data_IF_246453752836
#
_entry.id   IF_246453752836
#
_cell.length_a   1.000
_cell.length_b   1.000
_cell.length_c   1.000
_cell.angle_alpha   90.00
_cell.angle_beta   90.00
_cell.angle_gamma   90.00
#
_symmetry.space_group_name_H-M   'P 1'
#
loop_
_entity.id
_entity.type
_entity.pdbx_description
1 polymer ?
#
# COMPACT_ATOMS: atom_id res chain seq x y z
N UNK A 1 21.90 14.58 -7.55
CA UNK A 1 21.15 15.09 -6.16
C UNK A 1 20.35 15.08 -6.16
N UNK A 2 19.73 14.58 -4.86
CA UNK A 2 18.22 14.65 -4.04
C UNK A 2 17.58 16.24 -4.28
N UNK A 3 16.80 16.06 -4.92
CA UNK A 3 15.50 17.34 -4.91
C UNK A 3 14.77 17.72 -3.54
N UNK A 4 14.77 19.27 -3.83
CA UNK A 4 13.37 19.65 -2.97
C UNK A 4 12.35 20.05 -3.33
N UNK A 5 11.30 18.94 -2.57
CA UNK A 5 10.21 18.44 -3.18
C UNK A 5 9.26 19.95 -2.91
N UNK A 6 8.32 20.32 -3.61
CA UNK A 6 6.79 21.26 -3.64
C UNK A 6 5.84 20.95 -3.91
N UNK A 7 5.19 21.41 -3.22
CA UNK A 7 3.94 21.03 -3.78
C UNK A 7 3.58 21.03 -5.25
N UNK A 8 2.31 20.26 -5.72
CA UNK A 8 1.54 20.57 -6.91
C UNK A 8 -0.13 21.04 -6.78
N UNK A 9 -0.18 22.17 -7.09
CA UNK A 9 -1.41 22.38 -7.08
C UNK A 9 -2.29 23.29 -8.38
N UNK A 10 -3.11 23.31 -8.35
CA UNK A 10 -3.51 23.98 -9.62
C UNK A 10 -2.33 23.83 -11.31
N UNK A 11 -1.98 22.86 -11.35
CA UNK A 11 -1.36 22.65 -12.87
C UNK A 11 0.34 23.49 -12.16
N UNK A 12 0.71 23.61 -11.13
CA UNK A 12 2.06 24.23 -10.96
C UNK A 12 2.79 23.75 -9.90
N UNK A 13 4.49 23.58 -9.73
CA UNK A 13 5.10 23.37 -8.76
C UNK A 13 5.07 24.42 -8.11
N UNK A 14 5.24 24.57 -6.90
CA UNK A 14 5.54 25.86 -5.86
C UNK A 14 5.64 25.34 -3.97
N UNK A 15 6.16 26.28 -3.50
CA UNK A 15 6.41 26.16 -2.32
C UNK A 15 5.54 26.52 -1.58
N UNK A 16 5.21 26.38 -0.49
CA UNK A 16 4.05 26.61 0.66
C UNK A 16 4.06 27.93 0.39
N UNK A 17 3.02 28.37 0.67
CA UNK A 17 2.51 29.92 0.97
C UNK A 17 3.27 30.13 2.30
N UNK A 18 3.05 29.39 3.49
CA UNK A 18 4.08 30.01 4.32
C UNK A 18 5.84 30.15 4.89
N UNK A 19 5.94 29.28 3.30
CA UNK A 19 7.17 29.41 3.53
C UNK A 19 7.92 28.30 3.92
N UNK A 20 6.87 27.44 4.72
CA UNK A 20 7.80 26.16 5.69
C UNK A 20 7.78 24.96 4.62
N UNK A 21 9.17 24.22 5.09
CA UNK A 21 9.55 23.24 5.17
C UNK A 21 10.02 21.85 6.15
N UNK A 22 9.81 20.78 5.72
CA UNK A 22 10.42 20.08 6.50
C UNK A 22 11.80 19.13 6.03
N UNK A 23 12.52 18.70 6.79
CA UNK A 23 13.90 17.89 6.44
C UNK A 23 13.63 16.38 5.53
N UNK A 24 14.09 16.28 4.94
CA UNK A 24 14.27 15.00 4.27
C UNK A 24 15.39 14.43 4.58
N UNK A 25 15.20 13.07 5.47
CA UNK A 25 16.47 12.67 5.69
C UNK A 25 16.93 11.05 4.85
N UNK A 26 18.42 10.66 4.80
CA UNK A 26 18.37 9.48 4.05
C UNK A 26 18.63 8.40 5.32
N UNK A 27 17.76 7.34 5.17
CA UNK A 27 17.66 6.74 6.03
C UNK A 27 18.99 5.16 6.28
N UNK A 28 20.00 5.53 5.43
CA UNK A 28 20.82 4.50 5.53
C UNK A 28 22.30 5.82 6.00
N UNK A 29 22.20 7.20 6.72
CA UNK A 29 23.35 7.86 6.64
C UNK A 29 22.44 8.75 7.71
N UNK A 30 21.45 9.02 8.06
CA UNK A 30 20.89 9.82 9.03
C UNK A 30 20.85 11.28 8.68
N UNK A 31 21.68 11.52 6.89
CA UNK A 31 21.70 12.92 6.50
C UNK A 31 20.33 13.69 5.81
N UNK A 32 20.52 14.80 6.56
CA UNK A 32 19.64 15.70 5.86
C UNK A 32 19.92 15.85 4.16
N UNK A 33 19.36 15.00 3.00
CA UNK A 33 19.15 15.10 1.75
C UNK A 33 18.69 16.13 1.24
N UNK A 34 17.70 17.15 1.61
CA UNK A 34 16.64 17.77 0.97
C UNK A 34 15.79 18.14 2.14
N UNK A 35 14.15 19.24 0.86
CA UNK A 35 13.41 19.82 1.94
C UNK A 35 12.26 19.04 1.21
N UNK A 36 11.30 19.13 1.99
CA UNK A 36 10.33 19.12 1.39
C UNK A 36 8.78 20.72 2.15
N UNK A 37 8.36 21.08 0.80
CA UNK A 37 7.47 22.08 1.14
C UNK A 37 6.03 21.43 2.20
N UNK A 38 6.21 22.23 3.25
CA UNK A 38 5.04 21.73 4.08
C UNK A 38 3.33 22.95 4.32
N UNK A 39 2.32 22.56 3.36
CA UNK A 39 1.09 22.90 3.53
C UNK A 39 0.59 23.52 4.45
N UNK A 40 0.13 24.79 4.47
CA UNK A 40 -1.01 25.61 5.36
C UNK A 40 -2.43 25.16 5.39
N UNK A 41 -3.38 25.83 5.76
CA UNK A 41 -4.78 26.03 6.02
C UNK A 41 -4.80 26.62 3.85
N UNK A 42 -3.89 27.35 4.02
CA UNK A 42 -4.23 28.51 2.85
C UNK A 42 -3.78 27.59 1.44
N UNK A 43 -2.82 26.66 1.61
CA UNK A 43 -2.53 26.20 0.52
C UNK A 43 -3.71 24.93 -0.24
N UNK A 44 -4.30 24.35 1.00
CA UNK A 44 -5.39 23.34 1.11
C UNK A 44 -6.61 24.20 0.75
N UNK A 45 -6.82 25.18 0.67
CA UNK A 45 -7.99 25.92 0.31
C UNK A 45 -7.53 25.98 -1.23
N UNK A 46 -6.34 26.55 -1.71
CA UNK A 46 -6.09 26.47 -2.86
C UNK A 46 -6.38 24.40 -4.06
N UNK A 47 -5.76 23.92 -2.72
CA UNK A 47 -5.57 22.68 -3.64
C UNK A 47 -7.29 22.01 -3.18
N UNK A 48 -8.13 22.66 -3.08
CA UNK A 48 -9.65 22.37 -2.88
C UNK A 48 -10.09 23.41 -3.75
N UNK A 49 -10.19 24.11 -4.09
CA UNK A 49 -10.62 25.38 -5.28
C UNK A 49 -10.32 24.79 -6.54
N UNK A 50 -8.97 24.15 -6.62
CA UNK A 50 -8.17 24.13 -7.82
C UNK A 50 -8.75 22.58 -8.44
N UNK A 51 -9.03 21.36 -7.71
CA UNK A 51 -9.93 19.79 -7.48
C UNK A 51 -11.40 20.01 -7.58
N UNK A 52 -11.77 21.33 -7.29
CA UNK A 52 -13.45 21.37 -7.39
C UNK A 52 -13.74 21.59 -8.93
N UNK A 53 -12.42 22.83 -9.55
CA UNK A 53 -12.57 23.16 -11.12
C UNK A 53 -12.03 22.00 -12.00
N UNK A 54 -11.01 21.16 -11.32
CA UNK A 54 -10.20 20.02 -12.41
C UNK A 54 -11.30 19.17 -12.76
N UNK A 55 -12.43 18.64 -11.65
CA UNK A 55 -13.20 17.99 -11.30
C UNK A 55 -14.49 18.18 -12.56
N UNK A 56 -14.71 19.85 -13.01
CA UNK A 56 -15.92 19.57 -13.61
C UNK A 56 -14.87 19.52 -14.67
N UNK A 57 -14.12 19.75 -15.19
CA UNK A 57 -13.08 19.24 -16.61
C UNK A 57 -12.86 17.82 -16.73
N UNK A 58 -12.96 17.22 -15.61
CA UNK A 58 -12.02 15.63 -15.96
C UNK A 58 -13.76 14.88 -16.40
N UNK A 59 -14.72 15.43 -15.57
CA UNK A 59 -15.38 14.57 -15.76
C UNK A 59 -16.40 14.48 -17.37
N UNK A 60 -16.21 15.42 -17.56
CA UNK A 60 -16.39 15.58 -18.56
C UNK A 60 -15.89 15.56 -20.11
N UNK A 61 -14.16 15.06 -19.53
CA UNK A 61 -13.56 14.57 -20.59
C UNK A 61 -13.81 13.24 -21.22
N UNK A 62 -13.89 12.48 -22.32
CA UNK A 62 -14.53 11.02 -22.74
C UNK A 62 -13.50 9.95 -22.17
N UNK A 63 -14.10 8.92 -21.62
CA UNK A 63 -13.11 7.83 -21.31
C UNK A 63 -12.07 7.48 -21.54
N UNK A 64 -12.04 7.10 -23.05
CA UNK A 64 -11.15 7.19 -24.35
C UNK A 64 -10.05 8.35 -23.99
N UNK A 65 -10.15 9.75 -24.07
CA UNK A 65 -9.23 10.27 -23.62
C UNK A 65 -8.68 10.40 -22.55
N UNK A 66 -8.90 9.75 -21.46
CA UNK A 66 -8.71 9.89 -19.72
C UNK A 66 -7.95 8.94 -19.99
N UNK A 67 -7.69 7.72 -20.77
CA UNK A 67 -7.52 6.45 -21.12
C UNK A 67 -6.03 6.61 -21.66
N UNK A 68 -5.85 7.46 -22.64
CA UNK A 68 -4.94 7.88 -23.52
C UNK A 68 -4.35 8.56 -22.54
N UNK A 69 -4.92 9.69 -22.49
CA UNK A 69 -3.25 10.52 -21.27
C UNK A 69 -2.55 9.76 -20.01
N UNK A 70 -3.60 8.74 -19.68
CA UNK A 70 -3.16 7.79 -18.55
C UNK A 70 -1.75 6.67 -19.29
N UNK A 71 -2.35 6.28 -19.89
CA UNK A 71 -1.36 5.46 -20.99
C UNK A 71 -0.11 6.45 -21.08
N UNK A 72 -0.24 7.51 -21.83
CA UNK A 72 0.77 8.37 -21.46
C UNK A 72 2.02 8.61 -20.48
N UNK A 73 0.79 9.14 -19.28
CA UNK A 73 2.10 8.89 -17.91
C UNK A 73 2.17 7.93 -17.22
N UNK A 74 2.16 6.29 -17.85
CA UNK A 74 2.90 5.17 -17.47
C UNK A 74 4.03 4.61 -18.28
N UNK A 75 3.76 5.38 -19.92
CA UNK A 75 5.48 5.09 -20.78
C UNK A 75 5.96 5.97 -20.04
N UNK A 76 5.84 7.51 -19.98
CA UNK A 76 6.78 8.39 -19.08
C UNK A 76 7.18 8.21 -17.81
N UNK A 77 6.61 7.48 -17.40
CA UNK A 77 7.05 6.52 -15.58
C UNK A 77 8.57 5.61 -15.90
N UNK A 78 7.81 4.87 -16.88
CA UNK A 78 8.62 3.55 -17.50
C UNK A 78 9.94 3.91 -18.13
N UNK A 79 9.97 5.34 -18.54
CA UNK A 79 11.12 5.69 -19.33
C UNK A 79 12.43 6.62 -17.95
N UNK A 80 11.59 7.05 -16.90
CA UNK A 80 12.14 7.47 -15.71
C UNK A 80 12.54 6.43 -15.06
N UNK A 81 12.10 5.40 -14.97
CA UNK A 81 12.37 4.76 -14.16
C UNK A 81 13.48 4.33 -13.17
N UNK A 82 15.16 4.62 -13.62
CA UNK A 82 16.14 4.32 -13.10
C UNK A 82 16.62 5.57 -12.39
N UNK A 83 15.95 7.28 -12.62
CA UNK A 83 16.47 7.93 -12.04
C UNK A 83 15.69 8.10 -11.19
N UNK A 84 13.91 7.62 -11.22
CA UNK A 84 13.39 7.94 -9.86
C UNK A 84 13.59 6.60 -8.83
N UNK A 85 14.00 5.87 -9.43
CA UNK A 85 14.69 4.50 -8.43
C UNK A 85 15.76 5.21 -7.37
N UNK A 86 16.36 5.61 -8.09
CA UNK A 86 18.05 6.23 -7.23
C UNK A 86 17.32 7.04 -6.04
N UNK A 87 16.32 8.13 -6.57
CA UNK A 87 15.81 9.08 -5.60
C UNK A 87 14.68 8.04 -4.50
N UNK A 88 14.20 7.30 -4.86
CA UNK A 88 13.17 6.71 -4.34
C UNK A 88 14.37 5.57 -2.96
N UNK A 89 15.41 4.96 -3.33
CA UNK A 89 16.52 4.17 -2.65
C UNK A 89 16.77 5.40 -1.44
N UNK A 90 16.83 6.54 -2.03
CA UNK A 90 18.15 7.84 -1.47
C UNK A 90 16.47 7.96 -0.10
N UNK A 91 15.75 8.28 -0.31
CA UNK A 91 14.80 9.06 0.51
C UNK A 91 14.23 7.49 1.42
N UNK A 92 14.25 6.40 0.77
CA UNK A 92 13.40 5.67 2.09
C UNK A 92 14.26 4.58 2.45
N UNK A 93 15.05 4.27 1.58
CA UNK A 93 15.99 3.06 2.01
C UNK A 93 16.00 1.88 0.83
N UNK A 94 15.21 1.15 0.72
CA UNK A 94 15.00 0.14 -0.21
C UNK A 94 16.15 -0.15 -1.34
N UNK A 95 16.34 -1.05 -1.77
CA UNK A 95 17.70 -1.28 -3.13
C UNK A 95 17.26 -0.80 -4.10
N UNK A 96 17.89 -0.75 -4.86
CA UNK A 96 17.56 0.22 -5.83
C UNK A 96 16.61 -0.79 -7.39
N UNK A 97 17.29 -1.68 -7.33
CA UNK A 97 16.36 -2.86 -7.38
C UNK A 97 15.05 -2.74 -7.51
N UNK A 98 14.55 -2.99 -6.22
CA UNK A 98 13.17 -2.58 -5.58
C UNK A 98 12.64 -1.81 -6.16
N UNK A 99 13.25 -0.38 -5.52
CA UNK A 99 12.28 0.27 -6.38
C UNK A 99 12.36 0.60 -7.63
N UNK A 100 13.10 -0.16 -8.85
CA UNK A 100 12.59 0.00 -10.10
C UNK A 100 11.37 -0.53 -10.52
N UNK A 101 11.19 -2.08 -9.51
CA UNK A 101 10.28 -2.69 -9.91
C UNK A 101 8.54 -2.07 -9.15
N UNK A 102 9.01 -1.39 -7.83
CA UNK A 102 7.73 -0.62 -7.45
C UNK A 102 6.87 0.14 -8.80
N UNK A 103 8.47 1.20 -9.42
CA UNK A 103 8.00 1.99 -10.32
C UNK A 103 7.34 1.32 -11.63
N UNK A 104 7.99 0.37 -12.34
CA UNK A 104 7.44 -0.47 -13.43
C UNK A 104 5.67 -1.36 -12.45
N UNK A 105 5.83 -1.55 -11.43
CA UNK A 105 4.42 -1.72 -11.19
C UNK A 105 3.43 -1.06 -11.14
N UNK A 106 4.22 0.46 -10.82
CA UNK A 106 3.03 1.46 -11.02
C UNK A 106 2.56 2.12 -12.21
N UNK A 107 2.99 1.61 -13.23
CA UNK A 107 3.03 2.01 -14.59
C UNK A 107 1.94 0.99 -15.05
N UNK A 108 2.03 -0.47 -14.65
CA UNK A 108 1.10 -1.82 -14.80
C UNK A 108 -0.18 -1.25 -14.43
N UNK A 109 -0.53 -0.73 -13.29
CA UNK A 109 -1.35 -0.10 -12.90
C UNK A 109 -2.16 0.94 -13.06
N UNK A 110 -1.13 1.99 -13.67
CA UNK A 110 -1.67 3.00 -14.63
C UNK A 110 -2.56 2.52 -15.57
N UNK A 111 -1.78 1.69 -16.26
CA UNK A 111 -2.34 1.22 -17.61
C UNK A 111 -3.56 0.49 -17.73
N UNK A 112 -3.46 -0.56 -16.43
CA UNK A 112 -4.72 -1.14 -15.98
C UNK A 112 -6.17 -0.32 -16.10
N UNK A 113 -5.78 0.49 -15.17
CA UNK A 113 -7.10 1.62 -14.83
C UNK A 113 -7.74 2.49 -15.90
N UNK A 114 -6.28 2.95 -16.90
CA UNK A 114 -6.76 3.52 -18.13
C UNK A 114 -7.51 2.42 -18.93
N UNK A 115 -7.38 0.94 -18.78
CA UNK A 115 -8.39 0.23 -19.70
C UNK A 115 -9.57 0.13 -19.10
N UNK A 116 -10.05 0.45 -17.54
CA UNK A 116 -10.80 0.24 -16.81
C UNK A 116 -11.61 1.41 -16.95
N UNK A 117 -11.37 2.89 -17.42
CA UNK A 117 -12.22 4.12 -17.35
C UNK A 117 -12.95 3.58 -18.56
N UNK A 118 -12.59 3.11 -19.85
CA UNK A 118 -13.84 2.73 -20.71
C UNK A 118 -14.59 1.51 -20.48
N UNK A 119 -14.98 0.69 -19.26
CA UNK A 119 -15.62 -0.37 -18.75
C UNK A 119 -16.33 0.03 -17.74
N UNK A 120 -17.26 1.33 -17.44
CA UNK A 120 -17.58 2.05 -16.54
C UNK A 120 -19.16 2.14 -17.18
N UNK A 121 -19.86 0.52 -17.35
CA UNK A 121 -20.78 0.22 -18.20
C UNK A 121 -22.35 0.84 -17.02
N UNK A 122 -23.21 1.28 -17.65
CA UNK A 122 -24.36 0.92 -17.24
C UNK A 122 -25.31 0.40 -17.48
N UNK A 123 -26.61 -0.25 -16.85
CA UNK A 123 -27.56 -0.80 -17.21
C UNK A 123 -28.73 -0.53 -17.95
N UNK A 124 -29.42 -0.97 -19.24
CA UNK A 124 -30.96 -1.41 -19.47
C UNK A 124 -32.05 -2.15 -18.53
N UNK A 125 -32.36 -1.25 -17.90
CA UNK A 125 -33.48 -2.44 -17.19
C UNK A 125 -34.78 -2.32 -17.84
N UNK A 126 -35.07 -3.68 -17.83
CA UNK A 126 -36.77 -4.27 -18.71
C UNK A 126 -37.29 -3.35 -17.74
N UNK A 127 -38.45 -2.61 -18.14
CA UNK A 127 -39.90 -2.01 -17.48
C UNK A 127 -40.64 -3.08 -17.82
N UNK A 128 -41.79 -2.56 -16.76
CA UNK A 128 -42.98 -2.39 -16.61
C UNK A 128 -43.96 -2.51 -17.52
N UNK A 129 -44.10 -1.17 -18.18
CA UNK A 129 -44.76 -0.40 -19.15
C UNK A 129 -43.74 -0.10 -20.22
N UNK A 130 -44.45 -0.33 -21.82
CA UNK A 130 -43.87 -0.38 -22.76
C UNK A 130 -43.52 0.84 -23.11
N UNK A 131 -43.86 2.23 -23.06
CA UNK A 131 -43.41 3.54 -22.87
C UNK A 131 -42.54 3.98 -21.87
N UNK A 132 -42.16 3.51 -21.54
CA UNK A 132 -41.38 3.61 -20.07
C UNK A 132 -39.80 3.04 -20.10
N UNK A 133 -38.57 4.13 -20.48
CA UNK A 133 -37.13 3.05 -20.68
C UNK A 133 -36.72 3.63 -19.01
N UNK A 134 -35.83 2.67 -18.62
CA UNK A 134 -34.99 2.37 -17.20
C UNK A 134 -33.62 2.08 -17.53
N UNK A 135 -32.91 3.02 -16.80
CA UNK A 135 -31.68 2.52 -17.09
C UNK A 135 -30.60 3.21 -15.80
N UNK A 136 -29.44 2.73 -15.90
CA UNK A 136 -28.40 2.99 -14.69
C UNK A 136 -27.74 3.57 -15.36
N UNK A 137 -27.03 4.77 -15.08
CA UNK A 137 -25.64 5.12 -14.83
C UNK A 137 -24.52 5.39 -14.25
N UNK A 138 -23.51 4.95 -14.23
CA UNK A 138 -21.95 5.32 -13.80
C UNK A 138 -22.11 6.05 -13.82
N UNK A 139 -21.52 7.24 -12.48
CA UNK A 139 -20.79 8.79 -12.25
C UNK A 139 -19.91 8.50 -11.33
N UNK A 140 -19.12 9.92 -12.10
CA UNK A 140 -17.33 10.10 -11.18
C UNK A 140 -18.40 10.63 -9.75
N UNK A 141 -18.04 9.92 -8.55
CA UNK A 141 -18.65 10.47 -6.90
C UNK A 141 -18.23 12.24 -6.87
N UNK A 142 -17.01 12.10 -7.47
CA UNK A 142 -16.82 13.65 -7.52
C UNK A 142 -14.84 13.62 -6.64
N UNK A 143 -14.43 14.57 -6.15
CA UNK A 143 -13.36 14.89 -5.45
C UNK A 143 -13.42 14.39 -4.94
N UNK A 144 -11.73 13.66 -4.79
CA UNK A 144 -11.12 12.85 -3.63
C UNK A 144 -10.16 13.16 -3.41
N UNK A 145 -9.80 12.74 -1.70
CA UNK A 145 -8.82 13.48 -0.78
C UNK A 145 -8.11 11.44 -0.41
N UNK A 146 -6.95 11.39 -0.86
CA UNK A 146 -6.42 10.10 -0.22
C UNK A 146 -4.77 10.34 0.18
N UNK A 147 -4.94 9.67 1.15
CA UNK A 147 -3.58 9.74 2.14
C UNK A 147 -2.96 8.50 2.25
N UNK A 148 -1.52 8.80 1.82
CA UNK A 148 -0.53 7.19 1.32
C UNK A 148 0.60 7.48 2.59
N UNK A 149 0.97 6.46 2.93
CA UNK A 149 2.45 6.37 3.98
C UNK A 149 3.24 6.08 2.98
N UNK A 150 4.46 5.86 3.44
CA UNK A 150 6.31 6.02 3.25
C UNK A 150 6.19 4.91 2.71
N UNK A 151 6.35 4.02 2.84
CA UNK A 151 6.64 2.71 2.84
C UNK A 151 7.03 1.95 1.41
N UNK A 152 5.59 2.38 0.30
CA UNK A 152 5.86 2.47 -1.27
C UNK A 152 5.44 3.32 -1.78
N UNK A 153 6.22 4.70 -1.83
CA UNK A 153 5.27 6.18 -2.16
C UNK A 153 4.92 6.11 -3.65
N UNK A 154 5.19 5.29 -4.06
CA UNK A 154 4.81 5.82 -5.70
C UNK A 154 3.51 4.56 -5.33
N UNK A 155 3.58 3.30 -5.31
CA UNK A 155 2.41 2.19 -5.22
C UNK A 155 1.23 2.60 -4.42
N UNK A 156 1.72 3.09 -3.05
CA UNK A 156 0.40 3.53 -2.28
C UNK A 156 -0.20 4.94 -3.07
N UNK A 157 0.12 5.57 -4.28
CA UNK A 157 -0.72 6.64 -4.52
C UNK A 157 -1.27 6.12 -5.60
N UNK A 158 -0.35 5.78 -6.48
CA UNK A 158 -0.65 5.42 -8.19
C UNK A 158 -1.84 4.40 -7.75
N UNK A 159 -2.59 3.46 -7.08
CA UNK A 159 -3.72 2.61 -6.89
C UNK A 159 -4.77 3.70 -6.90
N UNK A 160 -4.81 4.69 -5.95
CA UNK A 160 -6.01 5.77 -5.48
C UNK A 160 -5.97 6.44 -6.69
N UNK A 161 -4.67 7.44 -7.18
CA UNK A 161 -4.47 8.13 -8.01
C UNK A 161 -5.42 7.49 -9.65
N UNK A 162 -4.69 6.47 -9.69
CA UNK A 162 -5.36 5.66 -11.27
C UNK A 162 -6.79 5.47 -11.28
N UNK A 163 -7.51 4.62 -10.48
CA UNK A 163 -8.54 4.56 -10.06
C UNK A 163 -9.62 5.77 -10.25
N UNK A 164 -9.41 6.79 -9.26
CA UNK A 164 -9.80 8.30 -9.83
C UNK A 164 -9.76 8.57 -10.78
N UNK A 165 -8.74 8.62 -11.64
CA UNK A 165 -8.99 9.60 -12.63
C UNK A 165 -9.44 8.35 -13.65
N UNK A 166 -9.34 7.39 -13.60
CA UNK A 166 -10.09 6.49 -14.41
C UNK A 166 -11.68 6.52 -14.45
N UNK A 167 -12.18 7.05 -13.30
CA UNK A 167 -13.26 7.34 -12.86
C UNK A 167 -14.03 8.36 -13.58
N UNK A 168 -13.01 9.37 -13.69
CA UNK A 168 -13.36 10.42 -13.96
C UNK A 168 -13.51 11.70 -12.80
N UNK A 169 -13.20 11.28 -11.76
CA UNK A 169 -13.09 11.86 -10.44
C UNK A 169 -11.54 13.06 -10.29
N UNK A 170 -11.43 14.26 -9.69
CA UNK A 170 -10.26 14.76 -9.28
C UNK A 170 -9.73 13.88 -7.96
N UNK A 171 -8.37 14.60 -7.75
CA UNK A 171 -7.85 14.22 -6.73
C UNK A 171 -6.68 15.12 -5.81
N UNK A 172 -6.53 15.20 -4.56
CA UNK A 172 -5.84 15.89 -3.87
C UNK A 172 -5.01 14.85 -3.10
N UNK A 173 -4.22 14.69 -3.40
CA UNK A 173 -2.95 13.44 -2.66
C UNK A 173 -1.67 14.05 -1.59
N UNK A 174 -2.33 13.59 -0.65
CA UNK A 174 -1.72 13.68 0.20
C UNK A 174 -0.52 12.84 0.98
N UNK A 175 0.90 12.98 0.70
CA UNK A 175 2.02 12.31 0.23
C UNK A 175 2.79 12.28 1.49
N UNK A 176 3.64 11.13 1.79
CA UNK A 176 4.27 10.98 2.89
C UNK A 176 5.20 12.14 2.66
N UNK A 177 5.63 12.50 3.86
CA UNK A 177 6.35 13.81 4.36
C UNK A 177 8.15 13.05 4.34
N UNK A 178 8.22 11.26 4.80
CA UNK A 178 9.49 10.99 4.67
C UNK A 178 9.92 10.58 3.76
N UNK A 179 9.13 10.67 2.19
CA UNK A 179 9.57 10.11 0.88
C UNK A 179 8.71 10.77 -0.30
N UNK A 180 9.29 12.19 -0.87
CA UNK A 180 8.23 13.02 -0.98
C UNK A 180 8.10 12.86 -2.58
N UNK A 181 9.52 13.05 -2.67
CA UNK A 181 10.01 13.22 -4.24
C UNK A 181 9.77 12.30 -5.61
N UNK A 182 9.90 10.65 -4.96
CA UNK A 182 9.04 9.72 -5.78
C UNK A 182 7.52 9.98 -6.41
N UNK A 183 6.92 10.35 -5.14
CA UNK A 183 5.36 10.81 -5.52
C UNK A 183 5.40 11.87 -6.19
N UNK A 184 6.48 13.14 -6.07
CA UNK A 184 6.23 14.37 -7.17
C UNK A 184 6.74 13.71 -8.45
N UNK A 185 8.18 12.71 -8.44
CA UNK A 185 8.22 12.69 -10.02
C UNK A 185 6.74 11.80 -10.67
N UNK A 186 5.75 10.66 -9.87
CA UNK A 186 4.44 10.12 -10.32
C UNK A 186 3.67 11.05 -10.94
N UNK A 187 3.93 12.26 -10.06
CA UNK A 187 2.91 13.29 -10.30
C UNK A 187 3.49 14.28 -11.61
N UNK A 188 4.66 14.22 -11.64
CA UNK A 188 5.48 15.15 -12.86
C UNK A 188 4.91 14.16 -13.97
N UNK A 189 4.95 12.65 -14.25
CA UNK A 189 4.50 12.13 -15.28
C UNK A 189 3.06 12.33 -15.43
N UNK A 190 2.13 12.41 -15.20
CA UNK A 190 0.71 12.90 -15.18
C UNK A 190 0.81 14.13 -15.89
N UNK A 191 1.55 15.02 -15.16
CA UNK A 191 1.24 16.56 -15.46
C UNK A 191 2.03 16.31 -17.34
N UNK A 192 3.32 16.05 -17.18
CA UNK A 192 4.20 16.18 -18.74
C UNK A 192 2.66 15.29 -20.04
N UNK A 193 2.12 14.00 -19.06
CA UNK A 193 1.31 13.41 -20.09
C UNK A 193 0.09 14.48 -20.41
N UNK A 194 0.27 15.37 -19.79
CA UNK A 194 -1.46 16.81 -19.97
C UNK A 194 -2.41 16.21 -19.10
N UNK A 195 -2.40 15.69 -18.31
CA UNK A 195 -3.39 15.95 -17.16
C UNK A 195 -3.88 17.37 -17.13
N UNK A 196 -4.82 18.04 -17.43
CA UNK A 196 -5.50 18.91 -17.10
C UNK A 196 -5.23 19.54 -15.60
N UNK A 197 -4.79 21.21 -15.19
CA UNK A 197 -4.51 22.06 -14.44
C UNK A 197 -5.64 21.16 -13.02
N UNK A 198 -5.52 21.39 -12.11
CA UNK A 198 -6.92 20.94 -10.61
C UNK A 198 -7.02 19.67 -10.95
N UNK A 199 -6.81 18.74 -12.00
CA UNK A 199 -7.49 17.43 -11.79
C UNK A 199 -6.40 16.94 -10.35
N UNK A 200 -5.24 17.19 -10.69
CA UNK A 200 -4.48 16.14 -9.54
C UNK A 200 -3.82 17.19 -8.59
N UNK A 201 -3.87 17.24 -7.03
CA UNK A 201 -2.62 18.07 -6.06
C UNK A 201 -2.15 17.29 -5.28
N UNK A 202 -0.77 17.75 -5.29
CA UNK A 202 0.04 16.60 -4.17
C UNK A 202 0.39 17.86 -3.13
N UNK A 203 0.01 17.56 -1.80
CA UNK A 203 0.61 17.98 -0.59
C UNK A 203 1.40 17.24 0.44
N UNK A 204 1.96 17.96 1.23
CA UNK A 204 2.93 17.74 2.39
C UNK A 204 2.39 18.32 3.25
N UNK A 205 2.53 17.62 4.95
CA UNK A 205 2.28 18.24 6.09
C UNK A 205 1.73 17.70 6.59
N UNK A 206 1.57 18.29 8.33
CA UNK A 206 0.92 17.19 9.15
C UNK A 206 -0.45 16.48 9.17
N UNK A 207 0.16 15.33 8.86
CA UNK A 207 -1.16 14.35 8.35
C UNK A 207 -2.50 14.28 8.98
N UNK A 208 -2.52 14.58 10.55
CA UNK A 208 -3.48 14.74 11.24
C UNK A 208 -4.33 16.40 10.67
N UNK A 209 -3.39 17.42 11.01
CA UNK A 209 -4.10 18.35 10.14
C UNK A 209 -4.84 18.99 9.16
N UNK A 210 -4.12 17.74 8.15
CA UNK A 210 -4.56 17.82 6.78
C UNK A 210 -5.63 17.24 6.52
N UNK A 211 -5.65 15.96 6.84
CA UNK A 211 -6.86 15.24 7.87
C UNK A 211 -7.98 15.55 8.12
N UNK A 212 -8.06 16.06 9.37
CA UNK A 212 -9.44 17.12 9.92
C UNK A 212 -9.39 18.19 8.95
N UNK A 213 -9.01 18.85 8.04
CA UNK A 213 -9.03 20.25 7.30
C UNK A 213 -9.84 19.24 6.23
N UNK A 214 -9.25 18.14 5.55
CA UNK A 214 -10.30 17.78 4.10
C UNK A 214 -11.25 17.09 4.27
N UNK A 215 -11.27 16.34 5.17
CA UNK A 215 -12.55 15.02 5.29
C UNK A 215 -13.82 15.52 5.30
N UNK A 216 -14.10 17.14 6.60
CA UNK A 216 -15.48 17.51 6.64
C UNK A 216 -15.64 18.59 5.30
N UNK A 217 -14.89 18.71 4.70
CA UNK A 217 -14.71 20.09 3.56
C UNK A 217 -15.51 19.26 2.55
N UNK A 218 -17.09 19.93 2.13
CA UNK A 218 -18.15 20.11 1.08
C UNK A 218 -16.75 19.71 -0.05
N UNK A 219 -16.61 19.99 -0.64
CA UNK A 219 -15.60 19.35 -1.63
C UNK A 219 -15.17 17.98 -1.97
N UNK A 220 -14.88 17.87 -0.94
CA UNK A 220 -14.16 16.33 -0.77
C UNK A 220 -15.50 15.43 -0.69
N UNK A 221 -16.15 14.41 -1.70
CA UNK A 221 -16.97 13.10 -1.62
C UNK A 221 -16.42 11.90 -1.09
N UNK A 222 -15.07 11.96 -1.82
CA UNK A 222 -14.13 10.07 -1.35
C UNK A 222 -13.30 10.52 -0.30
N UNK A 223 -12.67 9.40 0.17
CA UNK A 223 -11.22 9.91 0.77
C UNK A 223 -11.10 7.97 0.81
N UNK A 224 -9.28 7.93 0.50
CA UNK A 224 -8.70 6.51 0.28
C UNK A 224 -7.59 6.97 1.16
N UNK A 225 -7.57 6.05 2.06
CA UNK A 225 -6.66 5.91 3.38
C UNK A 225 -5.55 4.41 2.85
N UNK A 226 -4.43 4.55 3.35
CA UNK A 226 -3.27 3.27 3.20
C UNK A 226 -2.96 3.73 4.69
N UNK A 227 -2.60 3.10 5.47
CA UNK A 227 -1.97 3.44 7.14
C UNK A 227 -2.40 1.89 8.28
N UNK A 228 -1.60 2.87 9.30
CA UNK A 228 -1.97 1.73 10.69
C UNK A 228 -3.58 2.15 10.70
N UNK A 229 -3.97 0.86 11.38
CA UNK A 229 -5.27 0.50 11.65
C UNK A 229 -5.82 1.46 12.78
N UNK A 230 -5.04 1.84 13.82
CA UNK A 230 -5.69 2.91 14.93
C UNK A 230 -5.92 4.43 14.01
N UNK A 231 -5.10 4.80 13.06
CA UNK A 231 -5.60 6.25 12.40
C UNK A 231 -6.40 5.74 11.24
N UNK A 232 -6.94 4.78 10.33
CA UNK A 232 -7.89 4.51 9.51
C UNK A 232 -9.01 4.29 10.35
N UNK A 233 -9.11 3.25 11.63
CA UNK A 233 -10.63 3.80 12.50
C UNK A 233 -11.08 5.03 12.89
N UNK A 234 -10.16 5.96 13.09
CA UNK A 234 -10.45 7.58 13.35
C UNK A 234 -10.97 8.35 12.12
N UNK A 235 -10.02 8.34 11.01
CA UNK A 235 -10.27 8.60 9.85
C UNK A 235 -11.56 8.18 9.02
N UNK A 236 -12.16 6.70 9.47
CA UNK A 236 -13.43 6.20 9.12
C UNK A 236 -14.07 6.97 9.66
N UNK A 237 -14.43 7.17 10.87
CA UNK A 237 -15.36 7.49 12.04
C UNK A 237 -15.66 9.01 11.59
N UNK A 238 -14.44 9.48 11.39
CA UNK A 238 -14.42 11.41 10.35
C UNK A 238 -15.19 11.17 9.49
N UNK A 239 -14.40 10.21 8.52
CA UNK A 239 -15.45 10.13 6.80
C UNK A 239 -17.34 9.86 7.17
N UNK A 240 -17.19 8.81 8.44
CA UNK A 240 -18.80 8.26 8.56
C UNK A 240 -19.89 10.03 9.00
N UNK A 241 -18.90 10.27 9.82
CA UNK A 241 -19.58 11.94 10.42
C UNK A 241 -20.23 12.63 9.34
N UNK A 242 -19.29 12.67 8.10
CA UNK A 242 -19.59 14.02 7.26
C UNK A 242 -19.84 12.61 5.53
N UNK A 243 -20.40 11.76 6.03
CA UNK A 243 -21.04 10.50 4.77
C UNK A 243 -20.21 10.71 3.39
N UNK A 244 -19.22 10.84 3.45
CA UNK A 244 -18.17 10.25 2.61
C UNK A 244 -17.66 9.11 2.11
N UNK A 245 -17.68 8.42 0.97
CA UNK A 245 -17.43 6.91 0.79
C UNK A 245 -15.74 7.35 0.96
N UNK A 246 -15.23 5.78 1.89
CA UNK A 246 -14.51 5.68 2.19
C UNK A 246 -13.28 4.37 1.99
N UNK A 247 -12.38 4.31 1.46
CA UNK A 247 -11.50 3.01 0.90
C UNK A 247 -10.69 3.36 1.91
N UNK A 248 -10.17 1.66 2.96
CA UNK A 248 -9.50 1.82 4.32
C UNK A 248 -8.37 0.15 3.80
N UNK A 249 -7.28 0.58 3.29
CA UNK A 249 -6.46 -0.08 3.46
C UNK A 249 -5.18 -0.20 4.46
N UNK A 250 -5.29 -0.91 5.88
CA UNK A 250 -4.88 -0.85 7.17
C UNK A 250 -3.99 -1.93 7.56
N UNK A 251 -3.35 -2.10 8.83
CA UNK A 251 -2.53 -2.68 9.03
C UNK A 251 -2.40 -4.41 8.98
N UNK A 252 -1.53 -5.19 8.65
CA UNK A 252 -1.81 -6.80 8.86
C UNK A 252 -0.82 -6.92 9.89
N UNK A 253 -1.04 -8.26 9.86
CA UNK A 253 -0.32 -9.78 10.71
C UNK A 253 -0.59 -10.73 9.73
N UNK A 254 0.04 -11.28 8.73
CA UNK A 254 -0.39 -11.82 8.16
C UNK A 254 -0.01 -13.89 8.07
N UNK A 255 -0.72 -14.43 8.84
CA UNK A 255 -0.19 -15.72 8.71
C UNK A 255 0.49 -16.63 7.57
N UNK A 256 1.33 -17.46 7.62
CA UNK A 256 1.77 -18.68 6.59
C UNK A 256 1.81 -19.68 7.19
N UNK A 257 0.78 -20.61 6.69
CA UNK A 257 0.78 -22.15 6.88
C UNK A 257 1.37 -22.98 6.40
N UNK A 258 2.16 -24.17 7.09
CA UNK A 258 3.18 -24.43 5.98
C UNK A 258 3.22 -25.95 6.81
N UNK A 259 2.48 -26.86 5.85
CA UNK A 259 2.14 -28.45 6.02
C UNK A 259 3.34 -29.49 5.19
N UNK A 260 3.15 -30.97 6.17
CA UNK A 260 4.13 -31.46 6.22
C UNK A 260 4.54 -31.70 4.59
N UNK A 261 3.57 -31.82 3.44
CA UNK A 261 3.95 -32.05 2.26
C UNK A 261 3.94 -30.73 1.34
N UNK A 262 4.42 -29.97 2.00
CA UNK A 262 4.94 -28.59 1.04
C UNK A 262 6.57 -28.69 0.85
N UNK A 263 6.54 -28.16 -0.13
CA UNK A 263 7.89 -28.01 -0.78
C UNK A 263 8.53 -27.10 -0.43
N UNK A 264 9.57 -27.71 0.74
CA UNK A 264 9.66 -26.58 2.09
C UNK A 264 11.06 -25.66 1.30
N UNK A 265 12.18 -26.23 0.28
CA UNK A 265 13.11 -25.36 -0.22
C UNK A 265 12.36 -24.73 -1.18
N UNK A 266 11.82 -24.50 -1.87
CA UNK A 266 10.86 -23.55 -2.52
C UNK A 266 9.83 -22.40 -1.76
N UNK A 267 9.28 -22.74 -0.89
CA UNK A 267 8.60 -22.55 0.51
C UNK A 267 10.10 -21.09 1.26
N UNK A 268 10.96 -22.10 1.43
CA UNK A 268 11.71 -20.76 2.23
C UNK A 268 12.32 -19.90 1.88
N UNK A 269 12.93 -20.28 0.12
CA UNK A 269 13.41 -18.99 -0.62
C UNK A 269 12.43 -18.17 -1.08
N UNK A 270 11.13 -18.69 -1.41
CA UNK A 270 10.40 -17.47 -1.97
C UNK A 270 9.77 -16.82 -0.36
N UNK A 271 9.71 -16.94 0.65
CA UNK A 271 8.92 -16.40 1.74
C UNK A 271 10.20 -15.39 2.55
N UNK A 272 11.55 -16.35 2.51
CA UNK A 272 12.70 -15.15 2.80
C UNK A 272 12.88 -14.23 2.30
N UNK A 273 12.55 -14.00 1.04
CA UNK A 273 12.48 -13.04 -0.25
C UNK A 273 11.88 -12.05 0.35
N UNK A 274 10.40 -12.84 0.25
CA UNK A 274 8.72 -11.53 0.88
C UNK A 274 8.54 -11.31 1.76
N UNK A 275 9.46 -11.69 2.89
CA UNK A 275 9.13 -11.23 4.35
C UNK A 275 10.21 -10.45 4.64
N UNK A 276 11.60 -9.89 3.58
CA UNK A 276 12.53 -9.02 4.09
C UNK A 276 12.67 -8.09 2.95
N UNK A 277 11.92 -8.10 1.98
CA UNK A 277 11.81 -7.44 0.92
C UNK A 277 11.49 -5.69 1.59
N UNK A 278 12.08 -4.85 1.56
CA UNK A 278 11.93 -3.53 2.04
C UNK A 278 11.64 -3.43 3.58
N UNK A 279 12.79 -4.21 3.93
CA UNK A 279 13.47 -4.63 5.46
C UNK A 279 12.19 -4.81 6.32
N UNK A 280 11.01 -5.97 5.29
CA UNK A 280 9.80 -6.31 5.93
C UNK A 280 8.44 -5.22 6.52
N UNK A 281 8.86 -3.91 6.07
CA UNK A 281 7.78 -2.71 6.21
C UNK A 281 6.90 -2.75 4.91
N UNK A 282 6.42 -3.80 4.83
CA UNK A 282 5.01 -4.25 3.88
C UNK A 282 3.63 -4.50 5.08
N UNK A 283 2.85 -3.96 4.22
CA UNK A 283 1.60 -4.50 5.24
C UNK A 283 1.44 -5.98 5.17
N UNK A 284 1.20 -6.27 3.68
CA UNK A 284 1.01 -7.89 3.52
C UNK A 284 2.51 -8.79 3.74
N UNK A 285 3.84 -8.30 4.25
CA UNK A 285 4.87 -9.12 4.42
C UNK A 285 4.15 -10.48 5.82
N UNK A 286 5.12 -11.99 5.21
CA UNK A 286 4.65 -12.84 5.85
C UNK A 286 5.55 -12.73 7.21
N UNK A 287 4.80 -13.01 8.26
CA UNK A 287 5.01 -12.40 10.07
C UNK A 287 4.70 -13.54 10.79
N UNK A 288 4.08 -14.28 11.00
CA UNK A 288 3.80 -15.87 11.57
C UNK A 288 3.59 -16.62 10.56
N UNK A 289 4.66 -17.31 10.93
CA UNK A 289 4.97 -18.65 10.41
C UNK A 289 4.28 -19.80 11.16
N UNK A 290 3.67 -20.63 10.93
CA UNK A 290 2.99 -21.72 11.48
C UNK A 290 3.59 -22.99 10.71
N UNK A 291 4.19 -23.76 11.24
CA UNK A 291 4.30 -24.96 10.52
C UNK A 291 4.05 -26.22 11.04
N UNK A 292 3.82 -27.17 10.25
CA UNK A 292 3.02 -28.72 10.56
C UNK A 292 4.31 -28.94 11.66
N UNK A 293 4.20 -29.66 12.95
CA UNK A 293 5.25 -30.01 13.61
C UNK A 293 6.09 -30.93 12.78
N UNK A 294 5.95 -31.96 12.08
CA UNK A 294 6.67 -32.95 11.59
C UNK A 294 7.77 -32.15 10.73
N UNK A 295 7.66 -31.05 10.27
CA UNK A 295 8.37 -30.44 9.15
C UNK A 295 8.94 -29.29 9.74
N UNK A 296 9.11 -28.52 11.32
CA UNK A 296 9.18 -27.79 11.64
C UNK A 296 10.83 -27.31 11.63
N UNK A 297 11.83 -28.35 12.45
CA UNK A 297 13.03 -28.41 12.10
C UNK A 297 13.44 -27.89 11.07
N UNK A 298 13.53 -28.90 9.98
CA UNK A 298 13.86 -28.71 8.56
C UNK A 298 13.46 -27.48 8.20
N UNK A 299 12.35 -27.37 8.10
CA UNK A 299 11.85 -25.73 7.47
C UNK A 299 12.92 -24.04 8.16
N UNK A 300 12.93 -24.53 9.22
CA UNK A 300 13.49 -23.74 10.50
C UNK A 300 15.35 -23.27 9.81
N UNK A 301 15.87 -24.84 9.72
CA UNK A 301 17.07 -24.74 9.17
C UNK A 301 17.43 -24.03 7.85
N UNK A 302 16.18 -24.32 7.08
CA UNK A 302 16.05 -24.19 5.18
C UNK A 302 16.49 -22.22 5.21
N UNK A 303 14.97 -22.11 5.90
CA UNK A 303 14.50 -20.70 6.16
C UNK A 303 15.60 -19.56 6.87
N UNK A 304 15.87 -20.13 7.68
CA UNK A 304 17.59 -19.23 8.44
C UNK A 304 18.32 -19.52 7.64
N UNK A 305 18.98 -20.59 6.75
CA UNK A 305 19.79 -20.46 5.66
C UNK A 305 19.95 -19.24 4.68
N UNK A 306 18.48 -19.48 3.88
CA UNK A 306 18.18 -18.44 3.05
C UNK A 306 17.96 -16.99 3.46
N UNK A 307 17.47 -16.83 5.12
CA UNK A 307 18.04 -14.92 5.72
C UNK A 307 19.02 -14.94 5.26
N UNK A 308 20.21 -15.74 5.79
CA UNK A 308 21.26 -15.71 6.46
C UNK A 308 22.54 -14.94 4.78
N UNK A 309 21.41 -15.56 3.44
CA UNK A 309 21.94 -14.78 2.11
C UNK A 309 22.16 -13.57 2.40
N UNK A 310 20.98 -12.94 2.63
CA UNK A 310 20.44 -11.77 2.63
C UNK A 310 22.12 -10.31 2.78
N UNK A 311 21.59 -9.57 2.23
CA UNK A 311 22.97 -8.43 2.04
C UNK A 311 22.22 -7.09 2.74
N UNK A 312 22.69 -6.71 3.87
CA UNK A 312 21.86 -5.42 4.55
C UNK A 312 23.33 -4.41 4.56
N UNK A 313 22.57 -3.80 4.11
CA UNK A 313 23.60 -2.30 3.79
C UNK A 313 23.05 -1.32 2.95
N UNK A 314 23.53 0.01 2.33
CA UNK A 314 22.92 0.87 1.41
C UNK A 314 21.98 0.01 0.42
N UNK A 315 21.09 0.95 -0.22
CA UNK A 315 20.19 0.33 -1.19
C UNK A 315 20.80 0.81 -2.37
N UNK A 316 21.24 1.83 -2.37
CA UNK A 316 22.66 2.49 -3.69
C UNK A 316 23.31 1.53 -4.15
N UNK A 317 23.96 0.75 -2.79
CA UNK A 317 25.05 -0.24 -3.09
C UNK A 317 25.06 -1.56 -4.59
N UNK A 318 25.63 -1.94 -4.98
CA UNK A 318 25.64 -3.32 -5.91
C UNK A 318 25.57 -4.66 -4.77
N UNK A 319 24.50 -5.68 -5.07
CA UNK A 319 24.64 -6.52 -4.64
C UNK A 319 23.77 -6.36 -2.98
N UNK A 320 23.21 -5.14 -2.97
CA UNK A 320 22.67 -5.41 -1.30
C UNK A 320 21.15 -5.46 -1.27
N UNK A 321 20.35 -6.58 -0.40
CA UNK A 321 19.55 -7.13 -0.99
C UNK A 321 18.08 -6.75 -0.09
N UNK A 322 18.85 -5.86 1.44
CA UNK A 322 17.88 -4.85 2.29
C UNK A 322 18.68 -3.95 2.74
N UNK A 323 18.21 -3.01 2.60
CA UNK A 323 17.93 -1.38 3.49
C UNK A 323 17.98 -1.42 4.54
N UNK A 324 17.86 -0.08 5.22
CA UNK A 324 17.56 -0.13 6.40
C UNK A 324 15.98 0.55 6.80
N UNK A 325 15.59 0.38 7.84
CA UNK A 325 14.24 0.80 8.08
C UNK A 325 13.99 2.20 7.43
N UNK A 326 13.31 2.69 7.55
CA UNK A 326 12.90 4.12 6.80
C UNK A 326 12.63 5.15 8.80
N UNK A 327 12.52 5.02 9.34
CA UNK A 327 12.49 5.99 10.61
C UNK A 327 13.08 5.13 11.59
N UNK A 328 13.47 5.82 12.82
CA UNK A 328 14.40 5.73 14.09
C UNK A 328 13.41 4.95 14.81
N UNK A 329 12.26 5.93 14.93
CA UNK A 329 11.32 4.89 16.00
C UNK A 329 11.14 3.55 16.11
N UNK A 330 10.98 3.09 14.55
CA UNK A 330 10.66 1.73 14.09
C UNK A 330 11.20 0.89 14.35
N UNK A 331 12.65 1.27 14.55
CA UNK A 331 14.08 0.22 14.58
C UNK A 331 13.69 0.21 16.48
N UNK A 332 13.50 1.32 16.97
CA UNK A 332 13.14 1.01 18.83
C UNK A 332 11.93 0.25 18.72
N UNK A 333 10.81 0.30 17.99
CA UNK A 333 9.65 -1.00 18.62
C UNK A 333 10.51 -2.16 18.10
N UNK A 334 10.69 -2.31 16.87
CA UNK A 334 11.29 -3.77 16.58
C UNK A 334 12.07 -4.44 17.25
N UNK A 335 13.29 -3.98 17.86
CA UNK A 335 14.29 -3.98 18.98
C UNK A 335 13.40 -4.31 20.49
N UNK A 336 12.42 -3.69 20.75
CA UNK A 336 11.48 -3.87 21.98
C UNK A 336 10.51 -5.09 21.39
N UNK A 337 10.28 -5.22 20.65
CA UNK A 337 9.25 -6.77 20.34
C UNK A 337 10.02 -7.64 20.10
N UNK A 338 11.65 -7.67 19.88
CA UNK A 338 12.32 -8.97 19.47
C UNK A 338 12.31 -9.78 21.31
N UNK A 339 12.85 -8.58 22.09
CA UNK A 339 13.69 -8.38 23.35
C UNK A 339 12.35 -9.01 24.50
N UNK A 340 10.93 -8.65 23.75
CA UNK A 340 9.98 -8.73 24.72
C UNK A 340 9.49 -10.62 24.27
N UNK A 341 10.21 -10.71 22.78
CA UNK A 341 9.99 -12.46 22.37
C UNK A 341 10.70 -13.49 23.21
N UNK A 342 11.92 -12.82 23.34
CA UNK A 342 12.81 -13.58 23.68
C UNK A 342 13.17 -13.97 25.22
N UNK A 343 12.48 -12.58 25.73
CA UNK A 343 12.62 -12.46 27.58
C UNK A 343 10.93 -13.98 27.65
N UNK A 344 9.89 -13.69 26.79
CA UNK A 344 9.11 -14.75 26.55
C UNK A 344 9.34 -16.20 26.15
N UNK A 345 11.19 -16.69 25.76
CA UNK A 345 11.54 -17.84 25.63
C UNK A 345 11.62 -18.00 24.31
N UNK A 346 11.25 -17.31 23.21
CA UNK A 346 11.70 -17.53 22.37
C UNK A 346 12.98 -17.31 21.89
N UNK A 347 13.66 -18.36 20.84
CA UNK A 347 15.13 -18.44 20.39
C UNK A 347 15.44 -17.61 18.53
N UNK A 348 16.51 -16.57 18.87
CA UNK A 348 16.61 -16.14 17.57
C UNK A 348 17.76 -17.16 17.06
N UNK A 349 17.24 -17.72 15.84
CA UNK A 349 18.46 -18.43 14.57
C UNK A 349 19.07 -17.93 14.25
N UNK A 350 18.66 -16.17 13.83
CA UNK A 350 19.43 -15.46 13.01
C UNK A 350 19.14 -13.88 13.52
N UNK A 351 20.09 -12.50 13.80
CA UNK A 351 19.52 -11.40 13.60
C UNK A 351 19.45 -10.92 14.93
N UNK A 352 18.34 -10.30 15.20
CA UNK A 352 17.88 -10.08 16.58
C UNK A 352 18.35 -8.53 17.48
N UNK A 353 19.23 -8.24 16.51
CA UNK A 353 20.03 -6.55 16.71
C UNK A 353 19.94 -4.86 16.00
N UNK A 354 19.90 -4.04 16.29
CA UNK A 354 20.37 -3.06 16.12
C UNK A 354 21.41 -3.21 15.24
N UNK A 355 22.13 -2.65 14.07
CA UNK A 355 23.39 -2.74 13.53
C UNK A 355 24.11 -1.59 14.70
N UNK A 356 25.10 -1.46 14.49
CA UNK A 356 25.80 -0.06 15.39
C UNK A 356 26.11 0.52 14.13
N UNK A 357 26.58 2.03 14.42
CA UNK A 357 26.54 3.28 13.66
C UNK A 357 25.19 3.77 12.98
N UNK A 358 25.90 4.54 12.05
CA UNK A 358 24.43 5.41 11.20
C UNK A 358 23.76 4.11 10.65
N UNK A 359 22.35 5.43 10.45
CA UNK A 359 21.44 4.32 9.95
C UNK A 359 20.79 4.03 10.71
N UNK A 360 19.29 3.72 9.99
CA UNK A 360 18.25 2.74 10.58
C UNK A 360 18.02 1.23 10.35
N UNK A 361 19.40 0.92 10.17
CA UNK A 361 20.07 -0.35 9.81
C UNK A 361 19.47 -1.84 11.67
N UNK A 362 18.52 -2.61 11.10
CA UNK A 362 18.35 -3.78 12.05
C UNK A 362 18.49 -4.63 11.02
N UNK A 363 19.25 -6.10 11.76
CA UNK A 363 19.68 -7.52 11.27
C UNK A 363 17.92 -7.84 10.81
N UNK A 364 18.50 -9.02 9.84
CA UNK A 364 17.27 -9.96 9.02
C UNK A 364 17.36 -11.12 10.23
N UNK A 365 16.23 -10.85 10.64
CA UNK A 365 15.65 -11.25 12.30
C UNK A 365 14.55 -12.69 12.25
N UNK A 366 15.08 -13.67 12.68
CA UNK A 366 14.13 -15.38 12.60
C UNK A 366 14.13 -15.58 14.00
N UNK A 367 13.23 -15.37 14.70
CA UNK A 367 12.59 -16.00 16.08
C UNK A 367 12.10 -17.13 16.08
N UNK A 368 12.76 -18.80 16.08
CA UNK A 368 11.58 -19.60 16.60
C UNK A 368 11.10 -19.54 18.11
N UNK A 369 10.74 -20.80 18.38
CA UNK A 369 9.49 -21.16 19.23
C UNK A 369 9.21 -19.81 19.67
N UNK A 370 8.28 -19.10 18.75
CA UNK A 370 7.76 -17.82 19.54
C UNK A 370 6.50 -17.88 20.29
N UNK A 371 6.22 -17.84 21.45
CA UNK A 371 5.01 -17.91 22.44
C UNK A 371 3.81 -17.05 22.07
N UNK A 372 3.03 -17.68 21.91
CA UNK A 372 1.73 -16.66 21.63
C UNK A 372 1.33 -15.43 22.93
N UNK A 373 1.84 -15.76 23.91
CA UNK A 373 2.31 -14.54 25.40
C UNK A 373 3.15 -13.51 24.69
N UNK A 374 4.23 -13.79 23.85
CA UNK A 374 4.98 -12.29 22.98
C UNK A 374 4.09 -11.48 22.53
N UNK A 375 4.43 -10.19 22.49
CA UNK A 375 3.64 -8.84 22.40
C UNK A 375 3.89 -9.10 20.64
N UNK A 376 4.81 -9.92 19.95
CA UNK A 376 5.17 -9.76 18.69
C UNK A 376 4.39 -10.65 17.89
N UNK A 377 3.17 -11.58 18.68
CA UNK A 377 2.87 -11.99 18.22
C UNK A 377 1.14 -11.99 17.72
N UNK A 378 1.04 -10.95 18.00
CA UNK A 378 -0.23 -9.73 18.18
C UNK A 378 -0.05 -8.51 18.16
N UNK A 379 0.94 -8.00 18.31
CA UNK A 379 1.31 -6.51 17.65
C UNK A 379 2.01 -6.87 16.45
N UNK A 380 1.51 -5.89 15.03
CA UNK A 380 2.51 -5.89 13.99
C UNK A 380 3.74 -5.24 13.72
N UNK A 381 4.79 -6.82 13.79
CA UNK A 381 6.03 -6.37 13.94
C UNK A 381 6.94 -5.97 12.36
N UNK A 382 6.44 -4.39 12.00
CA UNK A 382 6.65 -3.34 10.53
C UNK A 382 7.79 -3.17 10.54
N UNK A 383 8.57 -4.72 10.02
CA UNK A 383 10.13 -4.67 10.48
C UNK A 383 10.51 -6.09 9.73
N UNK A 384 12.10 -6.28 10.07
CA UNK A 384 13.04 -6.89 9.06
C UNK A 384 12.92 -8.50 10.52
N UNK A 385 11.51 -8.91 11.04
CA UNK A 385 11.34 -9.98 12.19
C UNK A 385 10.20 -11.21 11.48
N UNK A 386 11.14 -12.47 11.32
CA UNK A 386 9.81 -12.97 11.12
C UNK A 386 9.89 -13.94 12.29
N UNK A 387 8.41 -14.45 12.62
CA UNK A 387 7.87 -14.86 13.84
C UNK A 387 7.55 -16.51 13.39
N UNK A 388 8.16 -17.63 13.87
CA UNK A 388 8.33 -19.24 13.41
C UNK A 388 7.52 -19.64 15.24
N UNK A 389 6.94 -20.66 14.45
CA UNK A 389 6.27 -21.66 15.66
C UNK A 389 5.71 -23.03 14.90
N UNK A 390 5.88 -24.12 15.71
CA UNK A 390 4.91 -25.55 15.63
C UNK A 390 3.30 -24.81 15.48
N UNK A 391 2.74 -26.14 15.00
CA UNK A 391 1.26 -26.60 14.92
C UNK A 391 0.84 -28.09 15.05
N UNK A 392 0.26 -28.37 15.27
CA UNK A 392 -0.08 -30.19 15.43
C UNK A 392 -1.10 -30.36 14.36
N UNK A 393 -2.48 -29.89 14.44
CA UNK A 393 -3.21 -30.17 13.59
C UNK A 393 -3.62 -29.12 12.83
N UNK A 394 -4.44 -29.30 11.73
CA UNK A 394 -5.21 -28.36 11.17
C UNK A 394 -6.07 -27.03 12.02
N UNK A 395 -6.80 -27.52 12.55
CA UNK A 395 -7.63 -27.35 13.74
C UNK A 395 -7.02 -25.74 14.41
N UNK A 396 -5.72 -26.29 14.66
CA UNK A 396 -5.04 -25.14 15.94
C UNK A 396 -4.65 -24.10 14.64
N UNK A 397 -3.85 -24.66 13.68
CA UNK A 397 -2.99 -23.96 12.59
C UNK A 397 -4.63 -22.51 12.13
N UNK A 398 -5.65 -22.82 11.41
CA UNK A 398 -6.71 -22.37 11.24
C UNK A 398 -7.01 -21.29 12.26
N UNK A 399 -6.87 -22.13 13.85
CA UNK A 399 -7.46 -21.16 14.82
C UNK A 399 -6.65 -20.35 15.31
N UNK A 400 -5.23 -20.39 15.07
CA UNK A 400 -3.95 -18.90 15.38
C UNK A 400 -4.20 -18.56 13.99
N UNK A 401 -4.06 -18.60 12.59
CA UNK A 401 -4.50 -17.99 11.62
C UNK A 401 -5.20 -16.58 11.69
N UNK A 402 -6.54 -17.20 12.15
CA UNK A 402 -7.86 -16.05 12.34
C UNK A 402 -7.38 -15.64 13.62
N UNK A 403 -6.89 -16.04 14.75
CA UNK A 403 -7.04 -15.60 16.06
C UNK A 403 -6.80 -13.67 16.50
N UNK A 404 -6.56 -13.03 15.48
CA UNK A 404 -5.58 -11.87 15.15
C UNK A 404 -7.17 -11.12 14.75
N UNK A 405 -7.21 -9.72 15.53
CA UNK A 405 -8.53 -8.52 14.24
C UNK A 405 -7.99 -8.19 12.90
N UNK A 406 -7.05 -8.79 12.23
CA UNK A 406 -6.37 -8.54 11.16
C UNK A 406 -6.70 -9.82 10.47
N UNK A 407 -7.03 -8.66 9.19
CA UNK A 407 -7.51 -9.99 7.93
C UNK A 407 -7.10 -9.27 6.53
N UNK A 408 -5.37 -9.13 6.59
CA UNK A 408 -5.19 -8.26 5.07
C UNK A 408 -4.60 -9.53 4.17
N UNK A 409 -3.96 -9.99 4.23
CA UNK A 409 -3.15 -11.18 4.13
C UNK A 409 -2.76 -12.58 4.36
N UNK A 410 -2.93 -13.31 3.99
CA UNK A 410 -2.12 -15.24 4.26
C UNK A 410 -1.70 -15.61 3.06
N UNK A 411 -0.74 -16.79 3.75
CA UNK A 411 0.09 -17.63 2.81
C UNK A 411 0.10 -18.99 3.27
N UNK A 412 -0.34 -20.26 2.15
CA UNK A 412 0.18 -21.11 2.71
C UNK A 412 0.75 -21.90 1.85
N UNK A 413 0.85 -23.40 2.29
CA UNK A 413 1.84 -24.04 1.12
C UNK A 413 1.64 -26.18 1.89
N UNK A 414 0.49 -26.18 0.82
CA UNK A 414 0.65 -27.71 0.96
C UNK A 414 0.31 -28.51 -0.44
N UNK A 415 0.51 -29.37 -0.99
CA UNK A 415 0.38 -30.12 -2.44
C UNK A 415 -0.78 -31.25 -2.10
N UNK A 416 -2.02 -31.42 -0.96
CA UNK A 416 -2.62 -31.87 -0.68
C UNK A 416 -4.02 -30.69 -1.27
N UNK A 417 -4.89 -31.09 -2.53
CA UNK A 417 -6.15 -30.44 -2.81
C UNK A 417 -7.37 -30.31 -1.80
N UNK A 418 -7.11 -31.23 -0.84
CA UNK A 418 -8.32 -31.09 -0.13
C UNK A 418 -7.76 -29.99 0.98
N UNK A 419 -6.62 -29.69 1.70
CA UNK A 419 -6.02 -28.69 2.27
C UNK A 419 -6.13 -27.18 1.43
N UNK A 420 -5.64 -26.97 0.24
CA UNK A 420 -6.00 -25.86 -0.48
C UNK A 420 -7.58 -25.77 -0.73
N UNK A 421 -8.43 -26.44 -1.08
CA UNK A 421 -9.68 -26.10 -1.23
C UNK A 421 -10.11 -25.69 0.20
N UNK A 422 -10.02 -26.33 1.63
CA UNK A 422 -9.94 -25.67 3.22
C UNK A 422 -9.88 -24.29 3.05
N UNK A 423 -8.01 -24.62 2.94
CA UNK A 423 -8.23 -22.76 3.42
C UNK A 423 -8.56 -21.83 2.82
N UNK A 424 -8.66 -22.13 1.52
CA UNK A 424 -10.00 -20.96 0.92
C UNK A 424 -10.72 -20.71 1.35
N UNK A 425 -11.40 -21.64 2.18
CA UNK A 425 -13.14 -21.00 3.04
C UNK A 425 -12.59 -20.85 4.54
N UNK A 426 -11.40 -21.38 4.89
CA UNK A 426 -11.17 -21.29 6.36
C UNK A 426 -10.76 -20.26 7.15
N UNK A 427 -9.56 -19.43 5.84
CA UNK A 427 -8.94 -18.55 6.31
C UNK A 427 -9.27 -16.95 6.08
N UNK A 428 -9.69 -16.04 7.49
CA UNK A 428 -10.12 -15.21 6.79
C UNK A 428 -9.29 -13.79 6.80
N UNK A 429 -8.57 -14.04 5.82
CA UNK A 429 -8.08 -12.75 4.71
C UNK A 429 -8.69 -12.52 3.72
N UNK A 430 -8.29 -10.98 3.49
CA UNK A 430 -8.89 -10.29 2.23
C UNK A 430 -8.08 -10.72 0.99
N UNK A 431 -7.27 -11.74 1.40
CA UNK A 431 -6.22 -12.35 0.02
C UNK A 431 -5.51 -13.29 0.54
N UNK A 432 -5.71 -14.67 0.19
CA UNK A 432 -4.52 -15.54 -0.05
C UNK A 432 -3.67 -16.07 -0.86
N UNK A 433 -2.70 -16.58 -0.67
CA UNK A 433 -1.65 -17.00 -1.87
C UNK A 433 -1.49 -18.21 -1.37
N UNK A 434 -2.07 -19.17 -2.03
CA UNK A 434 -0.92 -20.78 -1.95
C UNK A 434 -0.07 -21.34 -3.13
N UNK A 435 0.35 -21.95 -2.18
CA UNK A 435 2.30 -22.47 -3.01
C UNK A 435 3.32 -21.53 -3.78
N UNK A 436 2.97 -20.02 -3.19
CA UNK A 436 3.69 -18.88 -4.31
C UNK A 436 3.53 -17.31 -3.57
N UNK A 437 4.19 -16.60 -3.67
CA UNK A 437 3.47 -14.80 -2.50
C UNK A 437 3.08 -13.92 -3.77
N UNK A 438 2.02 -14.20 -4.73
CA UNK A 438 1.82 -13.61 -5.80
C UNK A 438 0.22 -12.77 -5.73
N UNK A 439 0.39 -11.47 -4.81
CA UNK A 439 0.07 -10.54 -4.44
C UNK A 439 0.44 -9.06 -5.09
N UNK A 440 -1.10 -8.27 -5.51
CA UNK A 440 -0.40 -6.99 -5.72
C UNK A 440 -0.65 -6.74 -7.06
N UNK A 441 -0.68 -7.96 -8.01
CA UNK A 441 -0.93 -7.22 -9.45
C UNK A 441 -2.18 -6.23 -9.74
N UNK A 442 -2.20 -5.63 -10.54
CA UNK A 442 -2.95 -4.46 -10.96
C UNK A 442 -4.30 -5.46 -11.46
N UNK A 443 -4.53 -6.11 -12.00
CA UNK A 443 -5.78 -6.75 -12.61
C UNK A 443 -6.37 -7.66 -10.74
N UNK A 444 -5.78 -8.01 -10.25
CA UNK A 444 -6.33 -8.44 -9.10
C UNK A 444 -6.81 -7.65 -7.90
N UNK A 445 -7.65 -7.98 -7.18
CA UNK A 445 -8.54 -7.18 -6.04
C UNK A 445 -7.04 -7.22 -4.49
N UNK A 446 -7.23 -5.97 -4.06
CA UNK A 446 -6.29 -5.96 -3.18
C UNK A 446 -7.05 -5.33 -1.96
N UNK A 447 -7.00 -6.07 -0.65
CA UNK A 447 -8.19 -4.99 -0.14
C UNK A 447 -8.34 -6.55 1.08
N UNK A 448 -8.24 -5.95 3.00
CA UNK A 448 -8.38 -6.34 3.90
C UNK A 448 -9.71 -6.55 4.04
N UNK A 449 -10.16 -7.48 5.07
CA UNK A 449 -10.89 -7.50 5.98
C UNK A 449 -10.81 -6.94 7.57
N UNK A 450 -11.96 -7.32 8.68
CA UNK A 450 -11.80 -7.21 9.77
C UNK A 450 -11.74 -5.80 10.03
N UNK A 451 -10.33 -5.68 10.94
CA UNK A 451 -9.46 -4.58 11.28
C UNK A 451 -8.03 -3.88 10.29
N UNK A 452 -8.12 -5.13 9.20
CA UNK A 452 -7.10 -4.37 7.87
C UNK A 452 -8.06 -3.86 7.21
N UNK A 453 -9.55 -3.03 6.87
CA UNK A 453 -10.00 -1.97 6.59
C UNK A 453 -11.21 -2.82 6.09
N UNK A 454 -11.85 -2.03 4.99
CA UNK A 454 -12.66 -1.91 3.96
C UNK A 454 -12.56 -1.25 2.37
N UNK A 455 -13.51 -1.89 1.21
CA UNK A 455 -13.11 -1.23 -0.19
C UNK A 455 -12.00 -2.27 -0.53
N UNK A 456 -11.38 -2.33 -1.75
CA UNK A 456 -10.68 -2.87 -2.49
C UNK A 456 -9.48 -1.91 -3.69
N UNK A 457 -8.64 -2.07 -3.61
CA UNK A 457 -7.84 -1.31 -4.36
C UNK A 457 -7.06 -2.18 -5.32
N UNK A 458 -6.94 -2.20 -6.85
CA UNK A 458 -6.54 -2.95 -8.14
C UNK A 458 -8.07 -3.98 -8.20
N UNK A 459 -7.52 -4.39 -9.56
CA UNK A 459 -8.80 -5.11 -9.54
C UNK A 459 -9.87 -4.21 -10.64
N UNK A 460 -11.26 -4.30 -11.21
CA UNK A 460 -11.93 -3.81 -11.50
C UNK A 460 -12.86 -3.54 -10.63
N UNK A 461 -12.80 -4.27 -9.58
CA UNK A 461 -13.90 -3.31 -8.13
C UNK A 461 -13.40 -2.74 -7.61
N UNK A 462 -12.09 -2.20 -7.74
CA UNK A 462 -11.67 -0.57 -7.22
C UNK A 462 -12.37 0.68 -7.51
N UNK A 463 -12.49 0.43 -8.94
CA UNK A 463 -13.17 1.73 -9.67
C UNK A 463 -14.12 1.98 -9.09
N UNK A 464 -15.28 0.70 -8.68
CA UNK A 464 -16.54 1.12 -8.45
C UNK A 464 -16.62 1.75 -7.54
N UNK A 465 -15.64 1.77 -6.14
CA UNK A 465 -15.32 2.78 -4.93
C UNK A 465 -15.67 4.23 -5.45
N UNK A 466 -14.97 4.85 -6.74
CA UNK A 466 -14.93 6.07 -6.90
C UNK A 466 -16.56 6.63 -8.19
N UNK A 467 -17.43 5.97 -8.06
CA UNK A 467 -18.01 5.75 -9.39
C UNK A 467 -19.80 6.00 -7.90
N UNK A 468 -20.57 6.36 -8.70
CA UNK A 468 -22.15 6.89 -8.13
C UNK A 468 -23.18 5.79 -9.25
N UNK A 469 -23.99 5.50 -8.81
CA UNK A 469 -25.32 4.45 -9.63
C UNK A 469 -26.35 5.88 -9.42
N UNK A 470 -26.64 6.36 -10.91
CA UNK A 470 -27.77 6.71 -11.02
C UNK A 470 -28.96 6.18 -11.82
N UNK A 471 -30.22 5.87 -11.08
CA UNK A 471 -30.87 5.33 -11.73
C UNK A 471 -32.32 6.46 -12.66
N UNK A 472 -32.42 6.39 -13.86
CA UNK A 472 -32.91 7.27 -14.75
C UNK A 472 -33.66 6.75 -15.24
N UNK A 473 -35.50 7.30 -15.22
CA UNK A 473 -36.32 6.53 -16.27
C UNK A 473 -37.20 7.33 -16.24
N UNK A 474 -37.61 7.42 -17.90
CA UNK A 474 -38.33 8.24 -19.07
C UNK A 474 -39.36 7.89 -19.63
N UNK A 475 -40.31 8.40 -19.49
CA UNK A 475 -41.57 7.84 -20.26
C UNK A 475 -41.75 8.39 -21.38
N UNK A 476 -42.03 7.94 -22.65
CA UNK A 476 -42.43 8.73 -23.99
C UNK A 476 -44.16 9.14 -23.91
N UNK A 477 -43.97 10.21 -23.78
CA UNK A 477 -45.09 10.97 -24.07
C UNK A 477 -45.51 11.53 -25.32
#
# INVERSE_FOLDING_TARGET
>A
MYPDTQLYIDGQWRNALAGKTLPVTNPASDEVIGQVAHAATEDLDLALAATARGFNVWRDTAAHQRANLMRKAAALLRERADAIAAIMTQEQGKPVAQAKIEILNAADVIDWFAGEATRTYGQIIPSRARDVQQQTLKLPVGPVAAFTPWNFPINQIVRKLSAALAAGCSIIVKGPEETPASPAELIKAFADAGIPAGVIALVYGTPAEISEYLIPHPTIRKISFTGSTRVGKHLAALAGQHMKKATMELGGHAPVLIFDDADLDAAAKELAQSKFRNAGQVCIAPTRFLIQQGVYEAFVEKFTAAVRELKLGNGLEDGVTMGPMVLSRSVDNIEALVQDAIAHGAKASTGGKRVAGKGNFFEPTVLRDVPLSARAMSEEPFGPVALLRPFATYDEAIAEANRLPYGLAAYAYSRNIATVNALGRDVEGGMLSINHIGFGLPETPFGGVKDSGHGTEGGSEAIESYLETRFVTVAGR
#
